data_IF_451696969962
#
_entry.id   IF_451696969962
#
_cell.length_a   1.000
_cell.length_b   1.000
_cell.length_c   1.000
_cell.angle_alpha   90.00
_cell.angle_beta   90.00
_cell.angle_gamma   90.00
#
_symmetry.space_group_name_H-M   'P 1'
#
loop_
_entity.id
_entity.type
_entity.pdbx_description
1 polymer ?
#
# COMPACT_ATOMS: atom_id res chain seq x y z
N UNK A 1 -8.60 -6.75 36.20
CA UNK A 1 -7.49 -6.24 37.11
C UNK A 1 -6.30 -6.20 35.93
N UNK A 2 -5.51 -7.62 36.19
CA UNK A 2 -4.40 -7.75 35.70
C UNK A 2 -4.38 -7.22 34.21
N UNK A 3 -5.67 -7.80 33.68
CA UNK A 3 -5.70 -7.40 32.40
C UNK A 3 -6.12 -6.01 31.24
N UNK A 4 -6.62 -5.41 32.41
CA UNK A 4 -6.86 -3.96 32.14
C UNK A 4 -5.64 -2.78 32.47
N UNK A 5 -4.64 -3.36 33.75
CA UNK A 5 -3.57 -2.73 33.51
C UNK A 5 -2.38 -3.15 32.70
N UNK A 6 -2.26 -4.64 31.97
CA UNK A 6 -1.71 -4.60 31.02
C UNK A 6 -2.03 -4.19 29.56
N UNK A 7 -3.38 -3.51 29.25
CA UNK A 7 -3.47 -2.68 28.46
C UNK A 7 -3.94 -1.30 28.51
N UNK A 8 -3.90 -0.79 29.69
CA UNK A 8 -2.93 0.74 29.93
C UNK A 8 -1.66 0.75 29.50
N UNK A 9 -1.05 -0.28 30.38
CA UNK A 9 0.75 0.05 29.88
C UNK A 9 1.06 0.00 28.34
N UNK A 10 0.07 -0.61 27.16
CA UNK A 10 0.00 -1.18 25.66
C UNK A 10 -0.23 0.20 24.92
N UNK A 11 -0.92 0.94 25.68
CA UNK A 11 -1.26 2.05 25.11
C UNK A 11 -0.41 2.94 25.10
N UNK A 12 0.01 3.05 26.74
CA UNK A 12 1.06 3.71 26.88
C UNK A 12 2.82 3.67 25.86
N UNK A 13 2.82 2.13 25.60
CA UNK A 13 4.24 1.75 24.87
C UNK A 13 3.62 2.67 23.53
N UNK A 14 2.45 2.50 22.76
CA UNK A 14 2.14 2.54 21.60
C UNK A 14 2.19 4.83 21.44
N UNK A 15 1.75 4.77 22.56
CA UNK A 15 1.97 6.49 22.48
C UNK A 15 3.57 6.48 22.68
N UNK A 16 4.24 6.06 23.82
CA UNK A 16 5.54 6.74 24.14
C UNK A 16 6.44 5.99 22.27
N UNK A 17 6.07 4.98 21.59
CA UNK A 17 6.59 4.89 20.54
C UNK A 17 6.28 5.80 19.47
N UNK A 18 5.20 6.68 19.55
CA UNK A 18 5.07 7.42 18.74
C UNK A 18 5.45 8.85 18.71
N UNK A 19 5.46 9.32 20.08
CA UNK A 19 6.57 10.26 20.26
C UNK A 19 7.96 9.99 19.79
N UNK A 20 8.77 9.21 20.17
CA UNK A 20 9.97 8.93 19.77
C UNK A 20 10.20 8.53 18.25
N UNK A 21 8.90 8.24 17.50
CA UNK A 21 9.29 8.25 16.08
C UNK A 21 9.09 9.62 15.35
N UNK A 22 7.94 10.24 16.31
CA UNK A 22 7.44 11.53 15.59
C UNK A 22 9.17 12.42 16.25
N UNK A 23 9.72 12.46 17.32
CA UNK A 23 10.70 13.24 18.00
C UNK A 23 11.76 13.13 16.90
N UNK A 24 12.27 12.02 16.30
CA UNK A 24 12.92 11.37 15.54
C UNK A 24 12.88 12.03 14.27
N UNK A 25 12.28 11.98 13.73
CA UNK A 25 11.88 12.47 12.17
C UNK A 25 11.57 13.90 12.15
N UNK A 26 11.04 14.81 13.25
CA UNK A 26 11.06 16.01 13.00
C UNK A 26 12.67 16.50 13.47
N UNK A 27 13.85 15.70 14.34
CA UNK A 27 14.66 16.45 14.60
C UNK A 27 15.84 15.84 13.25
N UNK A 28 15.55 14.92 12.48
CA UNK A 28 16.07 14.73 10.73
C UNK A 28 15.52 16.16 9.65
N UNK A 29 14.35 16.31 10.02
CA UNK A 29 13.85 17.67 9.57
C UNK A 29 14.12 18.95 9.89
N UNK A 30 14.50 19.06 11.08
CA UNK A 30 15.00 20.11 11.75
C UNK A 30 16.34 20.21 11.58
N UNK A 31 17.24 19.44 10.81
CA UNK A 31 18.39 18.97 10.28
C UNK A 31 18.57 19.43 9.16
N UNK A 32 17.68 18.93 8.03
CA UNK A 32 17.37 19.10 7.18
C UNK A 32 17.35 21.16 6.71
N UNK A 33 16.39 21.72 7.68
CA UNK A 33 15.67 22.52 7.52
C UNK A 33 17.16 23.96 7.67
N UNK A 34 18.35 23.55 8.90
CA UNK A 34 19.26 24.20 9.05
C UNK A 34 19.98 23.77 8.07
N UNK A 35 20.41 22.74 7.08
CA UNK A 35 21.72 22.58 6.66
C UNK A 35 21.04 23.06 4.91
N UNK A 36 19.95 23.39 4.56
CA UNK A 36 19.71 24.40 3.34
C UNK A 36 19.22 25.84 3.68
N UNK A 37 19.84 26.04 4.72
CA UNK A 37 19.74 27.80 5.17
C UNK A 37 18.04 28.05 5.60
N UNK A 38 16.96 27.17 6.00
CA UNK A 38 15.76 27.89 6.14
C UNK A 38 15.71 27.39 7.55
N UNK A 39 16.73 27.31 8.67
CA UNK A 39 17.35 27.41 10.18
C UNK A 39 16.20 28.28 10.71
N UNK A 40 15.99 29.24 10.59
CA UNK A 40 14.62 30.77 11.41
C UNK A 40 13.34 29.49 11.41
N UNK A 41 13.14 28.79 10.16
CA UNK A 41 11.66 28.10 10.43
C UNK A 41 11.73 26.67 12.09
N UNK A 42 12.83 26.26 12.25
CA UNK A 42 12.84 25.28 13.21
C UNK A 42 12.22 25.91 14.36
N UNK A 43 11.85 27.19 14.42
CA UNK A 43 12.07 27.54 16.01
C UNK A 43 10.12 27.78 16.15
N UNK A 44 9.51 27.44 14.80
CA UNK A 44 7.94 27.60 14.95
C UNK A 44 7.59 26.04 14.47
N UNK A 45 8.77 25.02 14.37
CA UNK A 45 7.82 24.05 14.10
C UNK A 45 7.33 23.35 15.37
N UNK A 46 6.20 22.87 14.62
CA UNK A 46 5.14 21.85 16.30
C UNK A 46 6.30 20.72 16.83
N UNK A 47 5.92 20.53 17.80
CA UNK A 47 6.67 19.49 18.66
C UNK A 47 8.20 19.46 19.16
N UNK A 48 8.90 20.41 18.39
CA UNK A 48 9.99 20.61 17.72
C UNK A 48 11.02 21.79 18.78
N UNK A 49 9.78 22.97 18.80
CA UNK A 49 10.53 24.33 19.31
C UNK A 49 9.88 24.54 20.42
N UNK A 50 9.92 26.28 20.46
CA UNK A 50 9.23 26.95 21.75
C UNK A 50 7.68 27.42 20.86
N UNK A 51 7.08 28.23 22.01
CA UNK A 51 5.51 28.22 21.28
C UNK A 51 5.50 29.35 21.05
N UNK A 52 6.10 29.79 19.59
CA UNK A 52 6.01 31.11 19.68
C UNK A 52 4.57 31.44 18.68
N UNK A 53 4.65 32.47 19.41
CA UNK A 53 2.83 33.25 18.45
C UNK A 53 3.13 32.90 17.18
N UNK A 54 2.28 32.36 16.46
CA UNK A 54 2.10 32.43 14.64
C UNK A 54 1.60 33.80 14.38
N UNK A 55 1.72 35.04 14.95
CA UNK A 55 -0.02 36.22 14.57
C UNK A 55 1.27 37.24 13.79
N UNK A 56 3.31 37.40 13.91
CA UNK A 56 3.18 37.83 12.60
C UNK A 56 3.77 37.20 11.45
N UNK A 57 4.34 35.96 11.37
CA UNK A 57 4.81 35.10 10.22
C UNK A 57 4.43 33.73 9.49
N UNK A 58 3.00 34.09 9.03
CA UNK A 58 2.35 33.66 8.35
C UNK A 58 3.04 33.21 6.62
N UNK A 59 4.42 32.92 6.24
CA UNK A 59 5.08 32.48 5.17
C UNK A 59 4.32 31.32 4.62
N UNK A 60 4.73 31.27 2.86
CA UNK A 60 4.48 30.28 2.40
C UNK A 60 5.54 28.97 2.53
N UNK A 61 6.57 29.19 3.17
CA UNK A 61 7.53 28.39 4.03
C UNK A 61 6.72 27.83 4.96
N UNK A 62 6.52 28.91 5.93
CA UNK A 62 5.94 28.42 7.27
C UNK A 62 4.71 26.94 7.12
N UNK A 63 3.63 27.29 6.10
CA UNK A 63 2.60 26.67 5.80
C UNK A 63 3.53 25.58 5.03
N UNK A 64 4.17 24.94 4.26
CA UNK A 64 4.83 24.28 3.92
C UNK A 64 5.62 23.40 4.82
N UNK A 65 6.23 24.02 5.78
CA UNK A 65 7.01 23.28 7.12
C UNK A 65 5.89 22.12 8.06
N UNK A 66 4.77 23.11 8.29
CA UNK A 66 3.61 22.62 9.11
C UNK A 66 3.06 21.69 8.30
N UNK A 67 2.85 21.51 6.46
CA UNK A 67 2.32 20.62 5.62
C UNK A 67 2.98 19.10 6.08
N UNK A 68 4.32 19.37 5.86
CA UNK A 68 5.23 18.15 6.18
C UNK A 68 5.17 17.52 7.52
N UNK A 69 5.56 18.52 8.67
CA UNK A 69 5.54 18.15 10.07
C UNK A 69 3.64 17.04 10.25
N UNK A 70 2.82 17.64 9.95
CA UNK A 70 1.76 16.77 9.67
C UNK A 70 1.66 15.66 9.27
N UNK A 71 2.35 15.46 7.98
CA UNK A 71 2.66 14.42 7.40
C UNK A 71 3.32 13.38 7.88
N UNK A 72 4.58 13.74 8.85
CA UNK A 72 5.55 13.08 9.49
C UNK A 72 4.57 12.46 10.90
N UNK A 73 3.95 13.09 11.41
CA UNK A 73 2.84 12.72 12.47
C UNK A 73 2.18 11.92 11.66
N UNK A 74 1.47 12.03 10.82
CA UNK A 74 0.32 10.87 10.44
C UNK A 74 1.56 9.31 9.86
N UNK A 75 2.45 9.73 9.41
CA UNK A 75 3.48 8.24 9.49
C UNK A 75 3.88 7.80 10.80
N UNK A 76 3.96 8.74 11.60
CA UNK A 76 4.52 7.91 13.17
C UNK A 76 2.95 7.11 13.81
N UNK A 77 1.86 8.02 13.71
CA UNK A 77 0.69 7.26 13.68
C UNK A 77 0.38 6.19 13.53
N UNK A 78 0.43 6.20 11.91
CA UNK A 78 0.40 4.98 11.19
C UNK A 78 1.35 3.57 11.33
N UNK A 79 2.47 3.77 11.52
CA UNK A 79 3.47 3.05 12.25
C UNK A 79 3.23 2.69 13.72
N UNK A 80 3.10 3.62 14.51
CA UNK A 80 2.62 2.81 15.64
C UNK A 80 1.87 2.09 16.21
N UNK A 81 0.34 2.20 15.29
CA UNK A 81 -0.61 1.27 15.08
C UNK A 81 -0.29 0.12 14.72
N UNK A 82 0.59 0.24 13.44
CA UNK A 82 0.73 -1.10 12.89
C UNK A 82 1.99 -2.36 13.83
N UNK A 83 2.41 -1.70 14.68
CA UNK A 83 3.35 -2.33 15.23
C UNK A 83 2.63 -2.67 16.29
N UNK A 84 1.36 -2.08 16.93
CA UNK A 84 0.76 -2.28 18.24
C UNK A 84 -0.23 -3.56 17.91
N UNK A 85 -0.78 -3.38 16.35
CA UNK A 85 -1.15 -4.59 15.70
C UNK A 85 -0.23 -6.32 15.55
N UNK A 86 0.81 -5.69 15.12
CA UNK A 86 1.35 -6.90 15.34
C UNK A 86 1.92 -7.45 16.23
N UNK A 87 1.99 -6.66 17.13
CA UNK A 87 2.38 -7.28 18.54
C UNK A 87 1.52 -7.79 19.46
N UNK A 88 -0.08 -7.07 19.39
CA UNK A 88 -1.03 -7.87 20.17
C UNK A 88 -1.15 -9.35 19.19
N UNK A 89 -0.89 -8.90 18.12
CA UNK A 89 -1.05 -10.54 17.19
C UNK A 89 0.12 -11.92 17.20
N UNK A 90 1.20 -11.73 17.99
CA UNK A 90 2.71 -11.89 18.41
C UNK A 90 1.98 -12.45 19.83
N UNK A 91 1.37 -11.65 20.55
CA UNK A 91 1.42 -12.58 21.76
C UNK A 91 0.21 -12.70 22.10
N UNK A 92 -0.67 -12.40 21.64
CA UNK A 92 -2.26 -13.12 21.36
C UNK A 92 -3.18 -13.92 20.37
N UNK A 93 -2.19 -13.93 19.37
CA UNK A 93 -2.91 -14.57 18.24
C UNK A 93 -3.96 -13.75 17.14
N UNK A 94 -3.96 -14.35 15.98
CA UNK A 94 -4.60 -13.49 15.11
C UNK A 94 -5.93 -12.76 15.31
N UNK A 95 -6.93 -13.71 16.50
CA UNK A 95 -7.93 -12.86 16.73
C UNK A 95 -7.92 -11.79 18.10
N UNK A 96 -6.40 -11.08 18.17
CA UNK A 96 -6.41 -10.70 19.47
C UNK A 96 -6.73 -9.04 19.54
N UNK A 97 -7.19 -8.92 17.27
CA UNK A 97 -7.43 -7.44 17.41
C UNK A 97 -8.85 -7.45 16.69
N UNK A 98 -9.67 -6.70 17.41
CA UNK A 98 -11.13 -6.75 17.00
C UNK A 98 -11.01 -5.65 15.36
N UNK A 99 -11.94 -5.93 14.41
CA UNK A 99 -11.96 -5.17 13.56
C UNK A 99 -11.22 -6.26 12.18
N UNK A 100 -10.45 -7.44 12.50
CA UNK A 100 -9.24 -8.28 11.56
C UNK A 100 -10.18 -9.64 11.51
N UNK A 101 -9.94 -9.77 10.15
CA UNK A 101 -10.86 -11.50 9.90
C UNK A 101 -10.33 -12.91 11.21
N UNK A 102 -9.46 -12.69 11.90
CA UNK A 102 -9.00 -13.37 13.42
C UNK A 102 -10.21 -13.38 13.62
N UNK A 103 -10.36 -12.32 14.20
CA UNK A 103 -11.54 -11.44 15.27
C UNK A 103 -12.68 -12.18 14.81
N UNK A 104 -13.03 -11.90 13.97
CA UNK A 104 -14.41 -11.63 12.92
C UNK A 104 -14.92 -13.38 13.27
N UNK A 105 -13.91 -13.92 12.32
CA UNK A 105 -14.05 -15.73 12.25
C UNK A 105 -13.82 -16.27 13.21
N UNK A 106 -13.20 -16.06 14.69
CA UNK A 106 -13.67 -16.26 15.98
C UNK A 106 -15.15 -16.33 16.50
N UNK A 107 -15.36 -15.44 15.99
CA UNK A 107 -16.47 -14.47 16.48
C UNK A 107 -17.99 -15.30 15.82
N UNK A 108 -17.88 -15.69 14.19
CA UNK A 108 -18.65 -16.32 14.15
C UNK A 108 -18.56 -17.81 14.21
N UNK A 109 -17.59 -18.23 14.54
CA UNK A 109 -17.49 -19.89 15.14
C UNK A 109 -17.88 -19.80 16.67
N UNK A 110 -17.64 -19.19 17.48
CA UNK A 110 -18.45 -18.82 19.05
C UNK A 110 -19.82 -18.62 18.95
N UNK A 111 -20.30 -17.86 18.08
CA UNK A 111 -21.74 -17.62 17.79
C UNK A 111 -22.22 -19.14 17.34
N UNK A 112 -21.61 -20.47 16.65
CA UNK A 112 -22.11 -21.81 16.50
C UNK A 112 -22.36 -21.86 14.75
N UNK A 113 -21.27 -21.14 14.49
CA UNK A 113 -21.38 -20.96 12.56
C UNK A 113 -20.46 -22.08 11.98
N UNK A 114 -20.68 -22.92 11.30
CA UNK A 114 -19.76 -23.76 10.80
C UNK A 114 -18.84 -23.27 9.66
N UNK A 115 -17.74 -23.51 9.43
CA UNK A 115 -17.28 -23.40 8.71
C UNK A 115 -17.67 -23.10 7.12
N UNK A 116 -18.27 -24.04 6.86
CA UNK A 116 -18.97 -24.10 5.66
C UNK A 116 -20.40 -23.16 5.32
N UNK A 117 -20.96 -22.58 6.61
CA UNK A 117 -21.82 -22.03 6.86
C UNK A 117 -21.18 -20.45 6.58
N UNK A 118 -19.96 -20.45 7.12
CA UNK A 118 -19.24 -19.27 7.33
C UNK A 118 -18.53 -18.81 5.68
N UNK A 119 -18.29 -20.08 4.64
CA UNK A 119 -17.65 -20.01 3.36
C UNK A 119 -18.99 -19.54 2.66
N UNK A 120 -20.08 -20.13 2.96
CA UNK A 120 -20.92 -19.86 1.67
C UNK A 120 -21.31 -19.10 1.88
N UNK A 121 -21.61 -18.10 3.13
CA UNK A 121 -21.82 -16.16 3.19
C UNK A 121 -21.39 -15.50 2.75
N UNK A 122 -19.48 -15.79 2.86
CA UNK A 122 -17.94 -15.01 2.25
C UNK A 122 -18.78 -15.13 0.38
N UNK A 123 -18.39 -16.06 0.25
CA UNK A 123 -19.16 -15.62 -1.51
C UNK A 123 -20.22 -15.44 -1.79
N UNK A 124 -20.82 -15.32 -0.86
CA UNK A 124 -21.82 -13.84 -1.64
C UNK A 124 -21.85 -12.53 -1.10
N UNK A 125 -20.63 -12.01 -0.38
CA UNK A 125 -20.28 -10.83 0.38
C UNK A 125 -19.54 -10.70 -1.13
N UNK A 126 -20.39 -8.83 -1.99
CA UNK A 126 -19.60 -7.96 -2.66
C UNK A 126 -19.21 -6.99 -2.11
N UNK A 127 -17.87 -6.56 -2.14
CA UNK A 127 -17.81 -4.91 -1.80
C UNK A 127 -16.98 -4.35 -2.61
N UNK A 128 -17.82 -3.31 -2.86
CA UNK A 128 -17.36 -2.32 -4.42
C UNK A 128 -16.96 -0.63 -4.14
N UNK A 129 -15.90 0.02 -3.54
CA UNK A 129 -15.60 0.99 -3.20
C UNK A 129 -15.54 1.68 -4.88
N UNK A 130 -16.45 2.92 -4.41
CA UNK A 130 -15.89 3.85 -5.47
C UNK A 130 -15.06 5.41 -5.21
N UNK A 131 -13.88 5.33 -6.01
CA UNK A 131 -13.15 6.15 -5.79
C UNK A 131 -13.28 7.38 -6.23
N UNK A 132 -13.31 8.59 -5.76
CA UNK A 132 -13.46 9.57 -6.00
C UNK A 132 -12.94 10.78 -6.02
N UNK A 133 -12.54 12.04 -6.74
CA UNK A 133 -11.60 13.12 -6.92
C UNK A 133 -11.24 13.58 -5.43
N UNK A 134 -10.82 14.03 -4.81
CA UNK A 134 -10.40 14.32 -3.65
C UNK A 134 -10.41 16.05 -4.02
N UNK A 135 -11.12 16.61 -3.79
CA UNK A 135 -11.39 18.33 -4.04
C UNK A 135 -10.59 19.08 -3.64
N UNK A 136 -9.94 18.45 -2.56
CA UNK A 136 -8.25 19.96 -1.94
C UNK A 136 -7.11 19.01 -1.36
N UNK A 137 -7.06 17.81 -1.79
CA UNK A 137 -5.38 16.92 -1.81
C UNK A 137 -5.21 16.16 -2.73
N UNK A 138 -5.55 16.56 -4.07
CA UNK A 138 -4.67 15.85 -4.93
C UNK A 138 -3.03 16.03 -4.53
N UNK A 139 -2.75 15.37 -4.26
CA UNK A 139 -1.02 15.21 -4.17
C UNK A 139 -0.87 14.63 -5.18
N UNK A 140 0.48 15.20 -5.92
CA UNK A 140 1.61 15.03 -6.75
C UNK A 140 2.26 13.63 -6.52
N UNK A 141 1.97 12.85 -7.66
CA UNK A 141 2.66 11.09 -7.66
C UNK A 141 3.69 11.66 -7.23
N UNK A 142 4.27 12.17 -7.41
CA UNK A 142 6.13 12.03 -7.13
C UNK A 142 6.11 12.72 -5.38
N UNK A 143 5.46 13.29 -4.89
CA UNK A 143 5.01 13.74 -3.71
C UNK A 143 4.62 11.99 -2.96
N UNK A 144 3.74 11.64 -3.33
CA UNK A 144 3.38 10.25 -2.52
C UNK A 144 4.02 9.18 -2.88
N UNK A 145 4.86 8.97 -3.45
CA UNK A 145 5.96 8.64 -4.29
C UNK A 145 7.36 8.80 -2.81
N UNK A 146 7.28 10.24 -2.89
CA UNK A 146 8.56 10.86 -1.54
C UNK A 146 8.29 10.17 -0.40
N UNK A 147 6.63 10.36 0.22
CA UNK A 147 6.34 9.85 1.81
C UNK A 147 6.80 8.23 1.84
N UNK A 148 5.84 7.55 0.58
CA UNK A 148 5.78 5.84 0.40
C UNK A 148 7.45 5.39 1.17
N UNK A 149 8.95 6.41 0.20
CA UNK A 149 9.88 6.03 0.72
C UNK A 149 10.96 6.76 1.69
N UNK A 150 9.77 7.51 2.34
CA UNK A 150 10.10 8.54 3.06
C UNK A 150 9.62 7.71 4.68
N UNK A 151 8.62 6.89 4.90
CA UNK A 151 7.86 5.96 5.54
C UNK A 151 8.48 4.78 5.55
N UNK A 152 9.06 4.16 4.45
CA UNK A 152 9.75 3.04 4.08
C UNK A 152 11.14 2.87 4.60
N UNK A 153 11.82 3.98 4.68
CA UNK A 153 13.08 4.19 5.27
C UNK A 153 13.16 4.09 6.90
N UNK A 154 11.55 4.75 7.25
CA UNK A 154 11.86 5.00 8.81
C UNK A 154 11.82 3.62 9.58
N UNK A 155 10.35 2.74 8.54
CA UNK A 155 10.18 1.60 9.31
C UNK A 155 11.89 0.72 9.02
N UNK A 156 12.29 0.98 8.01
CA UNK A 156 13.86 -0.23 8.10
C UNK A 156 14.74 0.33 8.93
N UNK A 157 14.70 1.34 9.61
CA UNK A 157 15.50 1.56 10.55
C UNK A 157 15.29 1.29 12.15
N UNK A 158 13.93 0.70 12.13
CA UNK A 158 13.46 0.05 13.35
C UNK A 158 13.87 -1.42 13.73
N UNK A 159 14.64 -1.65 12.71
CA UNK A 159 15.09 -3.33 12.51
C UNK A 159 16.70 -3.38 13.26
N UNK A 160 16.58 -4.33 14.21
CA UNK A 160 17.03 -3.92 15.60
C UNK A 160 19.05 -4.61 14.96
N UNK A 161 19.03 -5.47 13.91
CA UNK A 161 19.92 -5.89 13.28
C UNK A 161 20.96 -4.82 12.88
N UNK A 162 20.82 -3.92 12.74
CA UNK A 162 21.59 -2.89 11.58
C UNK A 162 22.65 -2.39 12.75
N UNK A 163 23.92 -2.46 12.32
CA UNK A 163 24.87 -1.65 13.14
C UNK A 163 24.79 -0.29 12.82
N UNK A 164 25.48 0.28 13.68
CA UNK A 164 25.45 1.94 13.97
C UNK A 164 25.64 2.97 12.39
N UNK A 165 26.51 2.22 11.57
CA UNK A 165 26.76 2.66 10.41
C UNK A 165 25.15 2.64 9.08
N UNK A 166 24.85 1.70 9.44
CA UNK A 166 24.03 1.39 8.43
C UNK A 166 22.61 2.18 9.07
N UNK A 167 22.71 2.26 10.42
CA UNK A 167 21.49 3.36 11.16
C UNK A 167 21.68 4.59 10.13
N UNK A 168 22.86 5.19 10.59
CA UNK A 168 23.38 6.04 9.23
C UNK A 168 23.05 6.45 8.48
N UNK A 169 23.43 5.51 7.92
CA UNK A 169 22.97 5.55 6.05
C UNK A 169 21.44 5.35 5.77
N UNK A 170 20.78 4.74 6.86
CA UNK A 170 19.41 5.34 6.93
C UNK A 170 18.58 6.63 7.27
N UNK A 171 19.28 7.33 8.03
CA UNK A 171 19.31 8.50 8.62
C UNK A 171 19.11 9.74 7.62
N UNK A 172 21.04 9.87 7.14
CA UNK A 172 21.34 10.45 5.63
C UNK A 172 19.97 9.93 4.31
N UNK A 173 19.57 8.89 4.07
CA UNK A 173 18.73 8.40 3.22
C UNK A 173 17.21 9.37 3.93
N UNK A 174 16.75 9.37 4.83
CA UNK A 174 15.96 9.73 5.54
C UNK A 174 15.50 11.79 5.50
N UNK A 175 17.31 12.37 5.44
CA UNK A 175 17.52 13.72 5.18
C UNK A 175 17.07 14.10 3.98
N UNK A 176 17.86 13.00 2.82
CA UNK A 176 17.68 13.08 1.32
C UNK A 176 16.46 13.36 0.82
N UNK A 177 15.37 12.43 1.64
CA UNK A 177 14.23 12.55 0.99
C UNK A 177 13.51 13.92 1.45
N UNK A 178 13.79 14.00 2.87
CA UNK A 178 12.95 14.99 3.64
C UNK A 178 13.50 16.38 2.31
N UNK A 179 14.38 16.35 2.80
CA UNK A 179 15.04 17.86 1.84
C UNK A 179 14.76 17.75 0.05
N UNK A 180 14.15 16.55 -0.05
CA UNK A 180 13.46 16.80 -1.25
C UNK A 180 11.79 17.18 -1.22
N UNK A 181 11.64 16.69 -0.42
CA UNK A 181 10.10 16.78 -0.04
C UNK A 181 9.72 18.33 0.39
N UNK A 182 10.89 19.19 1.29
CA UNK A 182 11.71 20.70 0.96
C UNK A 182 11.09 21.42 -0.07
N UNK A 183 12.09 20.92 -0.99
CA UNK A 183 11.84 21.56 -2.13
C UNK A 183 11.42 21.36 -3.46
N UNK A 184 10.54 20.14 -3.13
CA UNK A 184 9.63 20.11 -4.49
C UNK A 184 8.07 20.73 -4.31
N UNK A 185 7.86 20.73 -2.99
CA UNK A 185 6.71 21.29 -1.92
C UNK A 185 5.22 20.44 -2.21
N UNK A 186 4.57 20.52 -1.17
CA UNK A 186 3.44 19.76 -1.20
C UNK A 186 2.17 20.21 -1.47
N UNK A 187 1.85 21.37 -1.21
CA UNK A 187 0.96 22.05 -1.65
C UNK A 187 0.67 22.53 -3.18
N UNK A 188 -0.61 22.01 -3.48
CA UNK A 188 -0.82 22.65 -4.98
C UNK A 188 -0.94 24.38 -4.77
N UNK A 189 -0.93 25.16 -6.15
CA UNK A 189 -1.14 26.09 -5.65
C UNK A 189 -2.19 26.40 -6.64
N UNK A 190 -2.75 25.44 -7.54
CA UNK A 190 -3.84 25.60 -8.17
C UNK A 190 -4.66 24.45 -8.52
N UNK A 191 -5.63 24.10 -8.99
CA UNK A 191 -6.82 23.05 -8.58
C UNK A 191 -6.13 22.14 -9.47
N UNK A 192 -6.56 20.92 -9.24
CA UNK A 192 -5.70 20.16 -10.26
C UNK A 192 -6.69 19.65 -11.64
N UNK A 193 -6.06 19.17 -12.49
CA UNK A 193 -6.88 18.99 -13.88
C UNK A 193 -7.77 17.24 -13.54
N UNK A 194 -8.55 17.49 -14.38
CA UNK A 194 -9.63 15.74 -14.47
C UNK A 194 -8.54 15.04 -14.70
N UNK A 195 -7.50 15.08 -15.80
CA UNK A 195 -6.55 14.77 -15.96
C UNK A 195 -5.40 13.93 -15.01
N UNK A 196 -4.85 14.94 -13.82
CA UNK A 196 -4.44 14.49 -13.19
C UNK A 196 -5.02 13.75 -11.87
N UNK A 197 -6.41 14.10 -11.54
CA UNK A 197 -7.27 13.17 -10.47
C UNK A 197 -7.33 11.95 -11.33
N UNK A 198 -7.33 11.63 -12.76
CA UNK A 198 -7.77 10.08 -12.99
C UNK A 198 -6.22 9.74 -13.19
N UNK A 199 -5.25 10.61 -13.45
CA UNK A 199 -3.58 9.83 -12.98
C UNK A 199 -3.34 9.29 -11.64
N UNK A 200 -3.89 10.34 -10.22
CA UNK A 200 -4.08 10.01 -8.93
C UNK A 200 -4.85 8.34 -8.80
N UNK A 201 -6.00 8.01 -9.54
CA UNK A 201 -6.71 6.90 -9.63
C UNK A 201 -5.85 5.68 -9.77
N UNK A 202 -5.28 5.88 -11.30
CA UNK A 202 -4.63 5.14 -11.92
C UNK A 202 -3.47 4.72 -11.33
N UNK A 203 -2.76 5.39 -10.65
CA UNK A 203 -1.56 5.09 -9.74
C UNK A 203 -1.93 4.29 -7.91
N UNK A 204 -3.21 4.27 -7.60
CA UNK A 204 -4.20 3.08 -6.89
C UNK A 204 -4.16 1.94 -7.31
N UNK A 205 -4.84 2.11 -8.47
CA UNK A 205 -5.60 0.79 -9.14
C UNK A 205 -3.99 0.37 -9.69
N UNK A 206 -3.00 0.64 -10.25
CA UNK A 206 -2.08 0.11 -10.67
C UNK A 206 -1.43 -0.60 -9.48
N UNK A 207 -0.74 0.30 -8.76
CA UNK A 207 0.64 0.18 -7.79
C UNK A 207 0.55 -0.24 -6.07
N UNK A 208 -0.88 0.38 -5.91
CA UNK A 208 -1.50 0.12 -4.52
C UNK A 208 -1.85 -1.17 -4.31
N UNK A 209 -3.20 -0.85 -4.56
CA UNK A 209 -4.35 -2.35 -4.56
C UNK A 209 -4.02 -3.11 -4.78
N UNK A 210 -3.07 -3.26 -6.33
CA UNK A 210 -2.86 -5.20 -6.74
C UNK A 210 -1.76 -6.02 -5.07
N UNK A 211 -0.96 -4.96 -4.78
CA UNK A 211 -0.37 -5.50 -3.75
C UNK A 211 -1.38 -5.78 -2.25
N UNK A 212 -1.85 -4.60 -1.85
CA UNK A 212 -2.62 -4.40 -0.52
C UNK A 212 -4.11 -5.70 -0.64
N UNK A 213 -4.52 -5.71 -2.18
CA UNK A 213 -5.23 -7.02 -1.96
C UNK A 213 -5.13 -8.11 -1.77
N UNK A 214 -3.62 -8.31 -2.43
CA UNK A 214 -3.08 -9.53 -2.10
C UNK A 214 -3.12 -10.13 -0.64
N UNK A 215 -2.37 -9.28 0.16
CA UNK A 215 -2.30 -9.04 1.61
C UNK A 215 -3.62 -9.45 2.33
N UNK A 216 -4.48 -8.53 1.52
CA UNK A 216 -5.78 -8.78 2.24
C UNK A 216 -6.59 -10.78 2.56
N UNK A 217 -6.23 -10.52 1.05
CA UNK A 217 -6.65 -12.13 0.83
C UNK A 217 -5.58 -12.88 2.05
N UNK A 218 -4.51 -13.32 1.98
CA UNK A 218 -3.56 -13.86 2.29
C UNK A 218 -3.45 -13.68 3.84
N UNK A 219 -4.44 -12.73 4.66
CA UNK A 219 -4.57 -12.45 5.96
C UNK A 219 -6.04 -12.94 6.27
N UNK A 220 -6.85 -13.18 5.39
CA UNK A 220 -7.85 -14.00 5.76
C UNK A 220 -7.41 -15.68 5.28
N UNK A 221 -6.91 -16.01 4.37
CA UNK A 221 -6.86 -17.25 4.55
C UNK A 221 -5.41 -17.57 6.08
N UNK A 222 -4.67 -17.16 6.47
CA UNK A 222 -4.09 -17.56 7.34
C UNK A 222 -4.91 -17.48 8.45
N UNK A 223 -6.01 -16.41 8.39
CA UNK A 223 -6.88 -16.55 9.65
C UNK A 223 -7.74 -17.59 9.84
N UNK A 224 -8.08 -18.16 8.45
CA UNK A 224 -8.91 -19.12 8.72
C UNK A 224 -8.63 -20.27 8.82
N UNK A 225 -7.12 -20.74 8.24
CA UNK A 225 -6.37 -21.59 8.69
C UNK A 225 -6.11 -21.93 10.49
N UNK A 226 -5.88 -20.69 11.00
CA UNK A 226 -5.52 -20.99 12.40
C UNK A 226 -6.87 -20.85 13.42
N UNK A 227 -7.45 -20.98 12.73
CA UNK A 227 -9.00 -21.44 13.46
C UNK A 227 -9.20 -22.79 13.17
N UNK A 228 -8.50 -23.57 12.25
CA UNK A 228 -8.66 -25.38 11.98
C UNK A 228 -9.24 -25.47 10.87
N UNK A 229 -10.11 -24.54 10.04
CA UNK A 229 -10.68 -24.43 8.99
C UNK A 229 -10.12 -25.21 7.88
N UNK A 230 -10.51 -25.68 7.16
CA UNK A 230 -10.15 -26.53 5.70
C UNK A 230 -10.17 -25.07 4.34
N UNK A 231 -8.73 -24.63 4.26
CA UNK A 231 -8.25 -23.82 3.55
C UNK A 231 -8.99 -23.91 1.94
N UNK A 232 -9.23 -25.25 1.40
CA UNK A 232 -10.26 -25.56 0.14
C UNK A 232 -11.52 -25.27 0.25
N UNK A 233 -12.12 -24.86 1.16
CA UNK A 233 -13.66 -24.65 1.33
C UNK A 233 -13.70 -22.90 1.42
N UNK A 234 -12.57 -22.20 1.70
CA UNK A 234 -11.95 -20.72 1.24
C UNK A 234 -12.04 -20.34 -0.01
N UNK A 235 -10.92 -21.33 -0.54
CA UNK A 235 -10.65 -21.21 -1.98
C UNK A 235 -12.08 -20.81 -2.68
N UNK A 236 -13.31 -21.97 -2.66
CA UNK A 236 -14.65 -21.88 -3.27
C UNK A 236 -15.34 -20.84 -3.07
N UNK A 237 -15.69 -19.84 -2.16
CA UNK A 237 -15.90 -18.75 -1.80
C UNK A 237 -15.41 -17.55 -1.11
N UNK A 238 -14.17 -17.05 -2.29
CA UNK A 238 -13.77 -15.80 -1.60
C UNK A 238 -14.56 -14.73 -2.08
N UNK A 239 -15.17 -13.71 -0.74
CA UNK A 239 -15.66 -12.34 -1.50
C UNK A 239 -14.99 -11.65 -2.11
N UNK A 240 -15.97 -11.37 -3.24
CA UNK A 240 -15.74 -10.90 -4.20
C UNK A 240 -15.47 -8.97 -3.85
N UNK A 241 -14.11 -8.13 -3.98
CA UNK A 241 -13.71 -7.00 -4.19
C UNK A 241 -13.69 -6.61 -5.03
N UNK A 242 -14.83 -5.27 -6.11
CA UNK A 242 -14.64 -4.42 -6.83
C UNK A 242 -13.78 -2.76 -7.22
N UNK A 243 -14.34 -2.70 -7.45
CA UNK A 243 -13.45 -0.75 -7.72
C UNK A 243 -14.44 0.01 -8.84
N UNK A 244 -14.94 1.17 -8.04
CA UNK A 244 -15.60 1.74 -9.41
C UNK A 244 -14.97 3.20 -9.08
N UNK A 245 -14.89 4.41 -10.36
CA UNK A 245 -14.50 5.66 -9.87
C UNK A 245 -15.40 6.16 -10.81
N UNK A 246 -15.24 7.99 -10.19
CA UNK A 246 -16.24 8.73 -10.53
C UNK A 246 -15.08 9.71 -11.29
N UNK A 247 -14.06 9.37 -11.41
CA UNK A 247 -13.02 10.21 -12.04
C UNK A 247 -13.02 10.05 -13.43
N UNK A 248 -13.22 11.20 -14.44
CA UNK A 248 -13.32 10.90 -16.17
C UNK A 248 -15.01 10.61 -16.24
N UNK A 249 -16.05 10.14 -15.30
CA UNK A 249 -17.16 10.02 -15.45
C UNK A 249 -18.46 10.70 -14.94
N UNK A 250 -18.22 11.04 -13.95
CA UNK A 250 -19.14 12.18 -12.81
C UNK A 250 -19.16 13.62 -13.77
N UNK A 251 -20.32 14.38 -14.27
CA UNK A 251 -20.85 15.50 -15.14
C UNK A 251 -21.31 16.20 -13.95
N UNK A 252 -21.84 15.96 -12.72
CA UNK A 252 -22.78 16.80 -11.83
C UNK A 252 -21.53 17.88 -11.48
N UNK A 253 -22.29 19.25 -12.08
CA UNK A 253 -21.96 20.50 -12.22
C UNK A 253 -20.40 20.90 -12.31
N UNK A 254 -19.71 19.74 -13.43
CA UNK A 254 -18.39 19.99 -13.55
C UNK A 254 -18.20 20.04 -15.32
N UNK A 255 -17.97 21.31 -15.76
CA UNK A 255 -18.00 21.29 -17.13
C UNK A 255 -16.88 20.80 -18.10
N UNK A 256 -15.38 20.28 -17.35
CA UNK A 256 -14.39 19.93 -17.65
C UNK A 256 -14.75 18.35 -18.28
N UNK A 257 -15.59 17.85 -17.52
CA UNK A 257 -15.69 16.58 -17.57
C UNK A 257 -17.06 15.99 -19.17
N UNK A 258 -16.01 16.11 -20.49
CA UNK A 258 -16.67 16.20 -21.60
C UNK A 258 -16.50 14.57 -21.96
N UNK A 259 -17.36 14.11 -22.99
CA UNK A 259 -17.45 12.71 -23.51
C UNK A 259 -16.26 12.64 -24.13
N UNK A 260 -15.32 13.30 -24.09
CA UNK A 260 -13.91 12.62 -25.11
C UNK A 260 -13.19 12.30 -23.91
N UNK A 261 -13.62 13.57 -22.61
CA UNK A 261 -12.52 13.16 -21.41
C UNK A 261 -13.07 11.17 -20.77
N UNK A 262 -14.28 11.27 -20.85
CA UNK A 262 -15.13 9.81 -20.50
C UNK A 262 -14.49 8.79 -21.23
N UNK A 263 -14.32 8.98 -22.47
CA UNK A 263 -13.99 8.22 -23.43
C UNK A 263 -12.10 7.52 -23.49
N UNK A 264 -11.04 8.61 -22.85
CA UNK A 264 -10.14 8.90 -22.68
C UNK A 264 -9.74 7.93 -21.45
N UNK A 265 -10.46 8.22 -20.41
CA UNK A 265 -10.25 7.74 -19.11
C UNK A 265 -10.91 6.38 -19.38
N UNK A 266 -11.53 5.58 -19.82
CA UNK A 266 -12.25 4.64 -20.15
C UNK A 266 -10.89 3.55 -21.01
N UNK A 267 -10.88 4.19 -22.07
CA UNK A 267 -9.18 3.67 -22.83
C UNK A 267 -8.34 3.55 -21.84
N UNK A 268 -8.01 5.11 -21.09
CA UNK A 268 -6.70 4.27 -20.27
C UNK A 268 -7.07 3.52 -19.10
N UNK A 269 -8.02 3.26 -18.22
CA UNK A 269 -8.24 2.07 -17.54
C UNK A 269 -8.08 0.56 -18.08
N UNK A 270 -8.65 0.60 -19.11
CA UNK A 270 -8.57 -1.00 -19.90
C UNK A 270 -6.65 -1.04 -20.01
N UNK A 271 -6.14 0.10 -20.38
CA UNK A 271 -4.51 -0.10 -20.77
C UNK A 271 -3.74 -0.58 -19.46
N UNK A 272 -4.30 0.84 -18.52
CA UNK A 272 -3.61 0.13 -16.97
C UNK A 272 -3.97 -1.34 -16.68
N UNK A 273 -5.54 -2.08 -16.66
CA UNK A 273 -5.64 -3.59 -16.65
C UNK A 273 -4.27 -4.36 -17.64
N UNK A 274 -4.75 -4.00 -18.24
CA UNK A 274 -3.64 -4.78 -19.27
C UNK A 274 -2.18 -4.83 -19.09
N UNK A 275 -1.67 -3.66 -18.38
CA UNK A 275 -0.22 -3.57 -18.05
C UNK A 275 -0.03 -4.11 -16.62
N UNK A 276 -0.98 -3.97 -15.84
CA UNK A 276 -0.62 -4.71 -14.26
C UNK A 276 -0.85 -6.43 -14.98
N UNK A 277 -1.73 -7.02 -15.60
CA UNK A 277 -1.91 -8.26 -16.19
C UNK A 277 -0.52 -8.85 -17.16
N UNK A 278 -0.01 -8.22 -17.75
CA UNK A 278 1.38 -7.77 -18.20
C UNK A 278 2.57 -8.38 -17.02
N UNK A 279 2.60 -7.08 -16.43
CA UNK A 279 3.38 -7.55 -15.18
C UNK A 279 3.73 -8.39 -14.45
N UNK A 280 2.56 -8.55 -13.90
CA UNK A 280 2.15 -9.99 -13.08
C UNK A 280 2.35 -11.28 -14.01
N UNK A 281 2.25 -11.38 -15.19
CA UNK A 281 2.73 -12.72 -16.01
C UNK A 281 4.09 -12.88 -16.01
N UNK A 282 4.81 -11.41 -16.38
CA UNK A 282 6.16 -11.51 -16.61
C UNK A 282 7.27 -11.90 -15.52
N UNK A 283 6.42 -11.55 -13.93
CA UNK A 283 6.96 -11.35 -12.81
C UNK A 283 6.64 -13.42 -12.23
N UNK A 284 5.37 -13.63 -12.62
CA UNK A 284 5.16 -15.56 -13.00
C UNK A 284 6.11 -16.08 -13.66
N UNK A 285 6.59 -15.51 -15.06
CA UNK A 285 7.45 -16.29 -15.73
C UNK A 285 8.65 -16.44 -14.90
N UNK A 286 9.34 -15.18 -14.28
CA UNK A 286 10.52 -15.50 -13.83
C UNK A 286 10.53 -16.75 -12.29
N UNK A 287 9.19 -17.21 -11.81
CA UNK A 287 9.89 -18.25 -11.49
C UNK A 287 9.44 -19.55 -11.62
N UNK A 288 8.76 -19.54 -12.97
CA UNK A 288 8.41 -20.91 -13.21
C UNK A 288 9.44 -21.64 -14.18
N UNK A 289 10.53 -21.49 -13.48
CA UNK A 289 11.83 -22.07 -14.11
C UNK A 289 11.49 -23.81 -13.94
N UNK A 290 10.61 -24.21 -14.16
CA UNK A 290 10.36 -25.71 -13.43
C UNK A 290 11.35 -26.47 -15.14
N UNK A 291 11.77 -27.57 -14.92
CA UNK A 291 13.00 -28.35 -16.00
C UNK A 291 12.03 -29.53 -15.89
N UNK A 292 11.47 -29.82 -17.39
CA UNK A 292 11.45 -31.06 -17.91
C UNK A 292 12.06 -32.34 -17.31
N UNK A 293 13.19 -32.37 -17.18
CA UNK A 293 13.92 -33.21 -16.46
C UNK A 293 13.95 -34.04 -14.96
N UNK A 294 13.01 -32.63 -14.88
CA UNK A 294 13.03 -32.85 -12.86
C UNK A 294 11.86 -33.11 -12.97
N UNK A 295 10.85 -32.28 -13.60
CA UNK A 295 9.00 -32.20 -13.09
C UNK A 295 8.27 -32.25 -14.86
N UNK A 296 7.64 -33.87 -14.90
CA UNK A 296 6.74 -34.38 -15.88
C UNK A 296 5.88 -33.09 -16.22
N UNK A 297 6.30 -32.81 -17.40
CA UNK A 297 5.27 -32.08 -17.89
C UNK A 297 3.55 -32.89 -17.78
N UNK A 298 2.68 -31.50 -17.14
CA UNK A 298 1.43 -32.52 -17.24
C UNK A 298 0.76 -32.50 -18.76
N UNK A 299 -0.17 -32.97 -18.94
CA UNK A 299 -0.82 -33.10 -20.46
C UNK A 299 -1.58 -31.89 -20.68
N UNK A 300 -1.95 -31.29 -19.75
CA UNK A 300 -3.07 -30.06 -19.92
C UNK A 300 -2.06 -28.99 -20.22
N UNK A 301 -0.90 -28.71 -19.72
CA UNK A 301 0.31 -27.72 -19.73
C UNK A 301 0.41 -27.71 -21.78
N UNK A 302 0.69 -29.06 -21.98
CA UNK A 302 1.55 -29.17 -23.10
C UNK A 302 0.18 -28.78 -24.04
N UNK A 303 -0.89 -29.12 -23.86
CA UNK A 303 -2.07 -28.61 -24.73
C UNK A 303 -2.50 -27.33 -24.56
N UNK A 304 -2.29 -26.54 -23.65
CA UNK A 304 -2.37 -25.10 -23.42
C UNK A 304 -1.47 -24.25 -24.36
N UNK A 305 -0.04 -25.12 -23.89
CA UNK A 305 1.03 -24.31 -25.04
C UNK A 305 0.64 -24.20 -26.14
N UNK A 306 0.25 -25.85 -26.78
CA UNK A 306 -0.34 -25.60 -28.41
C UNK A 306 -0.73 -25.11 -28.47
N UNK A 307 -2.25 -24.98 -27.96
CA UNK A 307 -2.89 -23.80 -28.08
C UNK A 307 -2.30 -21.99 -28.62
N UNK A 308 -1.60 -21.79 -27.73
CA UNK A 308 -1.09 -20.58 -27.25
C UNK A 308 -0.34 -20.24 -28.59
N UNK A 309 0.32 -21.17 -29.37
CA UNK A 309 1.41 -21.09 -30.38
C UNK A 309 0.53 -21.07 -31.66
N UNK A 310 -0.55 -21.84 -31.72
CA UNK A 310 -1.36 -21.67 -32.92
C UNK A 310 -2.17 -20.48 -33.20
N UNK A 311 -2.21 -19.68 -31.97
CA UNK A 311 -2.50 -18.06 -31.69
C UNK A 311 -2.00 -17.25 -32.11
N UNK A 312 0.00 -17.62 -31.76
CA UNK A 312 0.61 -16.71 -31.69
C UNK A 312 1.25 -16.59 -33.46
N UNK A 313 1.47 -17.90 -33.90
CA UNK A 313 2.08 -18.21 -35.73
C UNK A 313 3.18 -18.45 -35.73
N UNK A 314 3.80 -17.28 -36.64
CA UNK A 314 5.45 -17.17 -36.88
C UNK A 314 6.05 -16.78 -35.39
N UNK A 315 5.38 -15.88 -34.68
CA UNK A 315 6.06 -15.83 -33.19
C UNK A 315 6.73 -16.56 -32.04
N UNK A 316 5.72 -17.88 -32.33
CA UNK A 316 6.22 -19.10 -31.54
C UNK A 316 7.56 -19.32 -32.01
N UNK A 317 7.60 -19.98 -33.00
CA UNK A 317 8.73 -20.42 -33.07
C UNK A 317 10.35 -19.87 -32.45
N UNK A 318 10.09 -18.39 -32.29
CA UNK A 318 11.14 -17.57 -31.88
C UNK A 318 11.35 -17.78 -30.28
N UNK A 319 10.11 -18.11 -29.77
CA UNK A 319 9.80 -18.59 -28.45
C UNK A 319 10.30 -19.48 -28.03
N UNK A 320 10.38 -20.86 -28.92
CA UNK A 320 10.39 -22.43 -27.95
C UNK A 320 11.55 -22.61 -28.49
N UNK A 321 12.83 -21.72 -28.83
CA UNK A 321 14.14 -22.03 -28.63
C UNK A 321 14.78 -20.81 -27.47
N UNK A 322 13.90 -20.25 -27.08
CA UNK A 322 14.09 -19.56 -25.30
C UNK A 322 13.39 -20.55 -24.49
N UNK A 323 14.12 -20.93 -23.39
CA UNK A 323 13.87 -22.15 -22.42
C UNK A 323 13.53 -23.31 -22.55
N UNK A 324 14.08 -23.85 -23.82
CA UNK A 324 13.70 -24.98 -24.42
C UNK A 324 12.94 -26.37 -23.65
N UNK A 325 13.39 -26.28 -22.05
CA UNK A 325 12.78 -27.57 -21.15
C UNK A 325 12.17 -27.20 -19.80
N UNK A 326 11.95 -25.27 -19.93
CA UNK A 326 10.94 -24.61 -18.86
C UNK A 326 9.68 -24.61 -19.43
N UNK A 327 9.10 -25.80 -19.46
CA UNK A 327 6.94 -25.68 -20.14
C UNK A 327 6.37 -24.73 -19.20
N UNK A 328 6.45 -24.59 -18.19
CA UNK A 328 5.73 -23.99 -17.70
C UNK A 328 6.15 -22.15 -17.68
N UNK A 329 7.37 -21.65 -18.01
CA UNK A 329 8.21 -20.49 -18.80
C UNK A 329 7.17 -20.14 -19.93
N UNK A 330 7.70 -21.04 -20.94
CA UNK A 330 6.98 -20.93 -22.51
C UNK A 330 5.49 -20.82 -22.18
N UNK A 331 4.69 -21.37 -21.66
CA UNK A 331 3.36 -21.53 -21.51
C UNK A 331 2.58 -19.94 -20.77
N UNK A 332 3.73 -19.14 -20.06
CA UNK A 332 3.28 -17.58 -19.32
C UNK A 332 4.35 -16.36 -20.68
#
# INVERSE_FOLDING_TARGET
MVESRKEETRIDAGLQKLDADLAFMMAEFATVLKEVGDGEIVSYLPWFGDRVPLEEACTPRLVQAYSIAFQLLNMAEENSANQLRRMHERERGVQAWRGLWGAQLKFLQEAGKSQEEIAEALGRVRVEPVLTAHPTEAKRITVLEQHRDLYLAHVSRENSMWTPSEIEDISRKIRSILERLWRTGEIYLTKPSVEMERQGIEYYLTQIFPEAIGKLDRHLEHAWENLGFDRRQLHEHLPTLRFGTWVGGDRDGHPFVTPEVTEKALLSFRLQALHIHKRSLEQLRAHLSLSESLQPVPECLANGIAQQWDILGGKAAKLAERNEDEHWRKFV
#
